data_IF_002442201909
#
_entry.id   IF_002442201909
#
_cell.length_a   1.000
_cell.length_b   1.000
_cell.length_c   1.000
_cell.angle_alpha   90.00
_cell.angle_beta   90.00
_cell.angle_gamma   90.00
#
_symmetry.space_group_name_H-M   'P 1'
#
loop_
_entity.id
_entity.type
_entity.pdbx_description
1 polymer ?
#
# COMPACT_ATOMS: atom_id res chain seq x y z
N UNK A 1 2.75 -21.79 -7.85
CA UNK A 1 2.78 -20.65 -7.07
C UNK A 1 2.27 -19.85 -5.56
N UNK A 2 2.60 -20.10 -4.76
CA UNK A 2 2.51 -19.83 -3.48
C UNK A 2 2.31 -18.13 -3.31
N UNK A 3 0.88 -17.84 -3.55
CA UNK A 3 0.50 -16.06 -3.26
C UNK A 3 1.05 -15.89 -1.71
N UNK A 4 1.01 -14.23 -1.67
CA UNK A 4 1.26 -13.81 -0.50
C UNK A 4 0.56 -14.51 0.56
N UNK A 5 0.81 -14.65 1.73
CA UNK A 5 0.91 -15.27 2.71
C UNK A 5 -0.66 -14.66 4.09
N UNK A 6 -0.26 -13.52 3.74
CA UNK A 6 -1.53 -12.27 4.25
C UNK A 6 -1.10 -11.35 2.90
N UNK A 7 -2.73 -10.33 2.90
CA UNK A 7 -3.10 -9.49 2.09
C UNK A 7 -3.58 -8.34 2.93
N UNK A 8 -2.67 -6.75 2.96
CA UNK A 8 -3.51 -5.96 3.60
C UNK A 8 -4.16 -5.06 2.52
N UNK A 9 -5.56 -5.01 2.63
CA UNK A 9 -5.93 -3.98 1.65
C UNK A 9 -6.42 -2.63 2.77
N UNK A 10 -5.76 -1.15 1.85
CA UNK A 10 -5.98 -0.39 2.62
C UNK A 10 -6.46 0.94 1.64
N UNK A 11 -8.15 0.80 1.47
CA UNK A 11 -8.57 2.14 1.36
C UNK A 11 -8.62 3.49 1.48
N UNK A 12 -7.83 4.17 0.53
CA UNK A 12 -7.43 5.52 0.42
C UNK A 12 -8.10 6.53 -0.27
N UNK A 13 -8.60 7.84 0.49
CA UNK A 13 -8.94 9.05 -0.08
C UNK A 13 -7.83 10.29 0.72
N UNK A 14 -7.34 10.89 0.28
CA UNK A 14 -5.94 12.15 0.74
C UNK A 14 -5.64 11.53 1.56
N UNK A 15 -5.05 11.00 1.78
CA UNK A 15 -3.99 10.01 3.21
C UNK A 15 -2.34 10.00 3.12
N UNK A 16 -2.00 11.23 1.45
CA UNK A 16 -0.69 11.41 1.12
C UNK A 16 0.39 11.23 2.06
N UNK A 17 0.25 11.92 3.25
CA UNK A 17 1.17 12.40 4.43
C UNK A 17 1.44 10.74 5.53
N UNK A 18 0.13 10.55 5.33
CA UNK A 18 0.07 9.18 6.35
C UNK A 18 0.55 7.86 5.38
N UNK A 19 0.25 7.85 4.01
CA UNK A 19 1.37 6.44 3.77
C UNK A 19 2.84 6.22 4.15
N UNK A 20 3.43 7.45 3.82
CA UNK A 20 5.19 6.70 4.13
C UNK A 20 5.71 6.63 5.64
N UNK A 21 4.35 7.08 6.64
CA UNK A 21 4.40 6.36 7.88
C UNK A 21 3.74 5.18 8.02
N UNK A 22 2.84 4.54 7.58
CA UNK A 22 2.14 3.77 7.69
C UNK A 22 2.76 2.22 6.95
N UNK A 23 3.13 2.36 5.41
CA UNK A 23 3.41 1.17 5.39
C UNK A 23 4.86 0.68 5.61
N UNK A 24 6.27 1.56 6.31
CA UNK A 24 7.33 0.80 6.26
C UNK A 24 7.03 0.35 7.73
N UNK A 25 6.14 0.37 8.47
CA UNK A 25 5.76 0.47 9.79
C UNK A 25 4.97 -1.23 9.42
N UNK A 26 4.11 -1.23 8.64
CA UNK A 26 3.69 -2.76 7.96
C UNK A 26 4.43 -3.93 7.58
N UNK A 27 5.10 -3.39 6.41
CA UNK A 27 6.66 -4.04 6.28
C UNK A 27 7.48 -4.77 7.20
N UNK A 28 8.04 -3.74 8.15
CA UNK A 28 9.16 -4.12 9.30
C UNK A 28 8.35 -5.23 10.20
N UNK A 29 6.84 -5.05 10.73
CA UNK A 29 6.12 -6.22 11.16
C UNK A 29 5.40 -7.27 10.35
N UNK A 30 5.72 -7.17 9.28
CA UNK A 30 5.19 -8.54 8.65
C UNK A 30 6.46 -9.13 8.50
N UNK A 31 7.58 -8.54 7.95
CA UNK A 31 8.75 -9.67 7.95
C UNK A 31 9.42 -9.42 9.24
N UNK A 32 9.35 -8.68 10.60
CA UNK A 32 9.59 -9.52 11.83
C UNK A 32 8.96 -10.84 11.70
N UNK A 33 7.94 -10.58 11.63
CA UNK A 33 7.01 -12.16 11.69
C UNK A 33 7.12 -13.45 10.43
N UNK A 34 8.10 -13.26 9.65
CA UNK A 34 8.20 -13.94 9.10
C UNK A 34 6.89 -14.44 7.72
N UNK A 35 6.34 -13.28 7.69
CA UNK A 35 4.91 -13.60 7.13
C UNK A 35 5.15 -12.54 5.91
N UNK A 36 5.01 -13.70 4.39
CA UNK A 36 5.26 -12.81 3.41
C UNK A 36 3.78 -11.90 2.88
N UNK A 37 3.86 -10.84 3.27
CA UNK A 37 2.62 -9.79 2.41
C UNK A 37 2.68 -9.12 1.74
N UNK A 38 1.35 -8.62 1.37
CA UNK A 38 1.24 -7.96 -0.05
C UNK A 38 0.21 -7.04 0.62
N UNK A 39 0.22 -5.79 0.37
CA UNK A 39 0.05 -3.81 1.05
C UNK A 39 -0.88 -3.56 -0.63
N UNK A 40 -2.13 -3.51 -0.65
CA UNK A 40 -3.13 -3.51 -1.91
C UNK A 40 -3.25 -2.26 -1.34
N UNK A 41 -3.13 -1.04 -1.75
CA UNK A 41 -3.76 0.29 -1.38
C UNK A 41 -4.75 0.61 -2.70
N UNK A 42 -6.31 0.87 -2.13
CA UNK A 42 -7.08 0.98 -3.00
C UNK A 42 -7.56 2.87 -3.07
N UNK A 43 -7.03 3.63 -3.82
CA UNK A 43 -7.19 5.14 -4.00
C UNK A 43 -8.59 5.20 -5.03
N UNK A 44 -9.16 6.12 -4.16
CA UNK A 44 -10.22 6.81 -5.58
C UNK A 44 -9.89 8.22 -6.13
N UNK A 45 -8.94 8.17 -6.80
CA UNK A 45 -8.67 9.46 -7.44
C UNK A 45 -8.60 10.53 -6.52
N UNK A 46 -7.51 10.38 -5.35
CA UNK A 46 -7.26 11.62 -4.75
C UNK A 46 -7.36 12.72 -5.19
N UNK A 47 -6.41 12.80 -6.04
CA UNK A 47 -6.10 13.42 -7.06
C UNK A 47 -5.22 15.02 -5.56
N UNK A 48 -4.43 14.46 -4.53
CA UNK A 48 -3.89 15.01 -3.72
C UNK A 48 -1.97 14.73 -3.54
N UNK A 49 -1.64 13.76 -4.88
CA UNK A 49 -0.47 13.09 -4.56
C UNK A 49 -0.69 11.80 -3.98
N UNK A 50 -1.41 11.46 -3.32
CA UNK A 50 -1.51 9.74 -2.69
C UNK A 50 -1.27 8.76 -4.01
N UNK A 51 -0.91 8.98 -5.17
CA UNK A 51 -1.06 7.69 -6.36
C UNK A 51 0.86 8.15 -6.31
N UNK A 52 1.30 9.56 -6.39
CA UNK A 52 2.62 9.32 -6.59
C UNK A 52 3.14 8.75 -5.01
N UNK A 53 2.84 9.07 -4.12
CA UNK A 53 3.55 8.63 -2.83
C UNK A 53 2.68 7.04 -2.65
N UNK A 54 2.26 6.34 -3.42
CA UNK A 54 2.48 4.68 -3.32
C UNK A 54 3.32 4.60 -4.48
N UNK A 55 3.67 5.17 -5.25
CA UNK A 55 4.27 4.40 -6.60
C UNK A 55 5.85 4.67 -5.89
N UNK A 56 6.07 5.73 -4.99
CA UNK A 56 7.52 5.81 -4.90
C UNK A 56 7.83 4.50 -3.82
N UNK A 57 6.59 4.31 -2.48
CA UNK A 57 6.65 3.34 -1.54
C UNK A 57 7.22 2.21 -2.45
N UNK A 58 6.09 1.62 -3.21
CA UNK A 58 6.10 0.28 -3.96
C UNK A 58 7.68 0.19 -4.45
N UNK A 59 8.98 1.24 -4.67
CA UNK A 59 10.02 0.90 -5.11
C UNK A 59 10.40 0.64 -4.23
N UNK A 60 10.29 0.22 -2.56
CA UNK A 60 11.01 -0.20 -1.49
C UNK A 60 10.17 -1.25 -0.87
N UNK A 61 8.54 -1.20 -1.09
CA UNK A 61 8.05 -1.86 -0.38
C UNK A 61 7.03 -2.72 -0.84
N UNK A 62 6.47 -4.07 -0.33
CA UNK A 62 5.19 -4.67 -0.96
C UNK A 62 4.10 -4.21 -1.38
N UNK A 63 3.93 -3.30 -1.90
CA UNK A 63 3.15 -2.10 -2.21
C UNK A 63 2.47 -2.47 -3.80
N UNK A 64 1.01 -2.57 -3.79
CA UNK A 64 0.22 -2.41 -5.14
C UNK A 64 -0.52 -1.45 -5.22
N UNK A 65 -0.72 -0.62 -5.78
CA UNK A 65 -1.93 0.48 -6.03
C UNK A 65 -3.10 -0.21 -7.00
N UNK A 66 -4.05 -0.22 -6.48
CA UNK A 66 -5.42 -0.15 -7.50
C UNK A 66 -6.01 1.42 -7.46
N UNK A 67 -5.85 2.17 -8.06
CA UNK A 67 -6.83 2.88 -8.44
C UNK A 67 -8.45 2.92 -9.48
N UNK A 68 -9.41 3.62 -8.27
CA UNK A 68 -10.65 3.53 -9.08
C UNK A 68 -10.69 4.59 -10.07
N UNK A 69 -11.26 5.01 -11.08
CA UNK A 69 -11.82 5.77 -11.99
C UNK A 69 -13.53 5.14 -11.50
N UNK A 70 -14.32 6.17 -11.19
CA UNK A 70 -15.65 5.78 -11.12
C UNK A 70 -16.50 5.42 -12.02
N UNK A 71 -16.81 4.03 -11.86
CA UNK A 71 -18.45 3.50 -12.37
C UNK A 71 -19.59 4.49 -12.11
#
# INVERSE_FOLDING_TARGET
>A
MNGPQLSIVIPTYREVDNLPVLIPRLDAATSAAGISCEILIVDDNSCDGTIESCRDLAQRHPVKLLTREHE
#
